data_IF_336988437004
#
_entry.id   IF_336988437004
#
_cell.length_a   1.000
_cell.length_b   1.000
_cell.length_c   1.000
_cell.angle_alpha   90.00
_cell.angle_beta   90.00
_cell.angle_gamma   90.00
#
_symmetry.space_group_name_H-M   'P 1'
#
loop_
_entity.id
_entity.type
_entity.pdbx_description
1 polymer ?
#
# COMPACT_ATOMS: atom_id res chain seq x y z
N UNK A 1 0.33 14.05 -9.13
CA UNK A 1 -0.23 14.88 -7.98
C UNK A 1 0.27 13.59 -6.94
N UNK A 2 0.45 13.74 -5.27
CA UNK A 2 0.35 13.38 -4.01
C UNK A 2 -1.06 13.40 -3.30
N UNK A 3 -2.00 12.71 -2.92
CA UNK A 3 -3.71 12.68 -2.78
C UNK A 3 -3.70 11.87 -1.77
N UNK A 4 -4.69 12.18 -0.47
CA UNK A 4 -4.56 11.58 0.81
C UNK A 4 -5.64 10.45 0.05
N UNK A 5 -5.49 8.68 0.50
CA UNK A 5 -6.58 8.06 -0.11
C UNK A 5 -7.87 7.56 0.90
N UNK A 6 -7.11 7.15 2.27
CA UNK A 6 -7.23 6.58 3.29
C UNK A 6 -6.59 6.14 4.20
N UNK A 7 -6.66 5.02 5.33
CA UNK A 7 -6.15 4.81 6.61
C UNK A 7 -6.29 3.40 6.78
N UNK A 8 -5.18 2.99 7.18
CA UNK A 8 -5.51 1.53 7.84
C UNK A 8 -5.41 1.70 9.37
N UNK A 9 -6.19 1.28 9.86
CA UNK A 9 -6.40 1.27 11.64
C UNK A 9 -6.33 -0.32 12.30
N UNK A 10 -5.22 -0.13 12.79
CA UNK A 10 -5.26 -2.25 13.03
C UNK A 10 -4.57 -2.02 15.20
N UNK A 11 -5.30 -2.63 15.88
CA UNK A 11 -4.80 -3.70 16.88
C UNK A 11 -3.87 -4.32 16.95
N UNK A 12 -2.78 -3.97 17.34
CA UNK A 12 -1.49 -5.09 17.59
C UNK A 12 -1.52 -5.58 19.14
N UNK A 13 -0.86 -6.17 20.00
CA UNK A 13 -0.94 -6.78 21.03
C UNK A 13 -0.22 -5.03 21.85
N UNK A 14 0.86 -4.72 21.32
CA UNK A 14 1.47 -3.82 22.37
C UNK A 14 1.34 -2.42 21.71
N UNK A 15 0.65 -2.37 20.63
CA UNK A 15 0.08 -1.02 20.43
C UNK A 15 -1.01 -1.17 19.16
N UNK A 16 -1.38 0.17 19.01
CA UNK A 16 -2.55 0.76 17.99
C UNK A 16 -1.95 0.95 16.95
N UNK A 17 -1.79 0.19 15.80
CA UNK A 17 -1.32 1.07 13.97
C UNK A 17 -2.48 1.99 14.00
N UNK A 18 -2.10 3.49 13.55
CA UNK A 18 -3.00 3.89 12.58
C UNK A 18 -1.54 4.13 11.33
N UNK A 19 -2.41 4.08 9.99
CA UNK A 19 -1.64 4.04 9.08
C UNK A 19 -2.23 5.01 7.56
N UNK A 20 -1.88 5.90 7.59
CA UNK A 20 -2.35 6.83 6.51
C UNK A 20 -1.67 6.22 4.77
N UNK A 21 -2.65 6.07 4.19
CA UNK A 21 -2.22 5.62 2.57
C UNK A 21 -2.71 6.89 1.91
N UNK A 22 -1.21 7.02 0.86
CA UNK A 22 -1.28 8.04 0.01
C UNK A 22 -1.24 7.43 -1.40
N UNK A 23 -1.89 8.05 -2.65
CA UNK A 23 -1.62 7.80 -4.01
C UNK A 23 -0.54 8.93 -4.24
N UNK A 24 0.42 8.60 -5.36
CA UNK A 24 1.84 9.08 -5.98
C UNK A 24 1.38 8.76 -7.36
N UNK A 25 1.19 9.60 -8.36
CA UNK A 25 0.95 9.41 -9.86
C UNK A 25 2.02 10.21 -10.51
N UNK A 26 3.07 11.02 -9.83
CA UNK A 26 4.17 11.75 -10.07
C UNK A 26 4.80 11.57 -9.42
N UNK A 27 6.71 11.24 -9.61
CA UNK A 27 7.69 11.19 -8.94
C UNK A 27 8.88 11.57 -9.94
N UNK A 28 10.05 11.72 -9.47
CA UNK A 28 11.14 12.22 -10.32
C UNK A 28 12.30 10.90 -10.26
N UNK A 29 12.52 10.85 -11.04
CA UNK A 29 13.35 9.11 -11.32
C UNK A 29 12.58 7.78 -11.24
N UNK A 30 13.29 6.73 -11.34
CA UNK A 30 13.31 5.73 -11.31
C UNK A 30 13.19 4.27 -9.73
N UNK A 31 12.01 4.30 -9.37
CA UNK A 31 11.67 2.99 -8.43
C UNK A 31 12.51 2.44 -8.46
N UNK A 32 13.87 2.14 -7.72
CA UNK A 32 14.99 1.19 -7.22
C UNK A 32 15.09 0.89 -5.51
N UNK A 33 15.14 -0.21 -5.71
CA UNK A 33 15.54 -1.16 -4.30
C UNK A 33 16.50 -0.73 -3.49
N UNK A 34 16.64 -0.43 -2.44
CA UNK A 34 17.98 0.46 -1.85
C UNK A 34 18.20 -0.51 -0.45
N UNK A 35 17.71 -0.83 0.14
CA UNK A 35 17.79 -1.67 1.68
C UNK A 35 17.71 -3.59 1.15
N UNK A 36 17.63 -3.91 -0.29
CA UNK A 36 17.82 -5.29 -0.59
C UNK A 36 16.42 -5.88 -0.48
N UNK A 37 15.40 -4.73 -0.37
CA UNK A 37 13.76 -5.61 -0.79
C UNK A 37 13.76 -5.72 -2.35
N UNK A 38 12.45 -6.68 -2.66
CA UNK A 38 12.20 -6.90 -3.51
C UNK A 38 11.05 -5.87 -4.38
N UNK A 39 10.71 -5.32 -5.64
CA UNK A 39 10.27 -4.39 -6.05
C UNK A 39 9.49 -4.97 -7.37
N UNK A 40 7.77 -4.92 -7.17
CA UNK A 40 7.00 -5.63 -8.73
C UNK A 40 5.95 -4.71 -8.65
N UNK A 41 5.75 -4.12 -10.61
CA UNK A 41 4.97 -3.54 -10.54
C UNK A 41 3.40 -4.39 -10.71
N UNK A 42 2.56 -3.90 -10.05
CA UNK A 42 1.32 -4.83 -10.06
C UNK A 42 0.24 -4.52 -10.45
N UNK A 43 -0.76 -4.79 -11.50
CA UNK A 43 -2.50 -4.41 -11.75
C UNK A 43 -3.26 -4.30 -10.75
N UNK A 44 -4.05 -3.22 -10.16
CA UNK A 44 -4.24 -3.07 -9.20
C UNK A 44 -5.41 -4.46 -9.19
N UNK A 45 -6.30 -5.07 -9.67
CA UNK A 45 -7.00 -6.30 -9.99
C UNK A 45 -5.86 -7.71 -9.44
N UNK A 46 -4.80 -7.72 -9.31
CA UNK A 46 -4.26 -8.67 -8.66
C UNK A 46 -3.35 -8.36 -7.64
N UNK A 47 -3.56 -7.29 -6.84
CA UNK A 47 -2.70 -6.82 -5.72
C UNK A 47 -3.74 -8.22 -4.53
N UNK A 48 -4.42 -9.21 -4.47
CA UNK A 48 -5.16 -9.85 -3.95
C UNK A 48 -3.92 -11.10 -4.28
N UNK A 49 -3.58 -11.55 -4.73
CA UNK A 49 -2.20 -12.38 -5.46
C UNK A 49 -0.95 -12.57 -4.43
N UNK A 50 -0.67 -11.71 -3.41
CA UNK A 50 0.19 -11.17 -2.81
C UNK A 50 0.20 -11.16 -1.36
N UNK A 51 0.82 -12.02 -0.31
CA UNK A 51 0.92 -12.11 0.85
C UNK A 51 0.77 -10.30 1.43
N UNK A 52 -0.50 -10.22 2.00
CA UNK A 52 -0.22 -8.79 2.93
C UNK A 52 -0.41 -8.89 4.17
N UNK A 53 0.52 -7.92 4.77
CA UNK A 53 0.18 -8.24 6.34
C UNK A 53 -1.70 -7.78 6.96
N UNK A 54 -2.19 -7.65 7.80
CA UNK A 54 -3.62 -8.55 8.60
C UNK A 54 -4.24 -7.12 8.63
N UNK A 55 -3.18 -5.73 8.38
CA UNK A 55 -3.58 -4.18 8.70
C UNK A 55 -3.85 -4.06 7.08
N UNK A 56 -3.38 -4.40 6.28
CA UNK A 56 -3.30 -4.52 4.68
C UNK A 56 -4.56 -4.83 3.82
N UNK A 57 -4.61 -5.96 4.19
CA UNK A 57 -5.74 -6.84 3.39
C UNK A 57 -7.11 -5.44 3.38
N UNK A 58 -7.25 -5.00 4.19
CA UNK A 58 -8.93 -4.42 3.50
C UNK A 58 -8.20 -3.42 2.76
N UNK A 59 -7.38 -2.78 2.73
CA UNK A 59 -6.99 -1.92 1.78
C UNK A 59 -7.06 -2.58 0.47
N UNK A 60 -7.09 -3.32 -0.19
CA UNK A 60 -6.25 -4.17 -1.62
C UNK A 60 -8.00 -3.21 -2.26
N UNK A 61 -9.35 -3.89 -1.57
CA UNK A 61 -10.40 -3.69 -2.28
C UNK A 61 -10.60 -2.42 -2.32
N UNK A 62 -9.93 -1.14 -1.52
CA UNK A 62 -9.63 0.12 -2.14
C UNK A 62 -9.02 0.59 -2.73
N UNK A 63 -8.22 0.08 -3.14
CA UNK A 63 -7.17 0.16 -4.20
C UNK A 63 -7.25 -0.18 -5.37
N UNK A 64 -8.17 -1.54 -5.79
CA UNK A 64 -9.08 -1.87 -6.72
C UNK A 64 -9.80 -1.18 -7.19
N UNK A 65 -10.56 -0.56 -6.57
CA UNK A 65 -12.02 -0.20 -7.10
C UNK A 65 -11.15 1.84 -7.39
N UNK A 66 -10.41 2.33 -7.17
CA UNK A 66 -9.51 3.57 -7.16
C UNK A 66 -8.84 3.60 -8.38
N UNK A 67 -7.68 2.13 -8.49
CA UNK A 67 -6.83 2.44 -9.36
C UNK A 67 -7.30 2.15 -10.89
#
# INVERSE_FOLDING_TARGET
CLAPLTFASHVYDDFHLLMPLYVCRVWKGEITPREGQQLKWVRPVRLGDYDMPPADVPLVAMLRDLL
#
